data_IF_440839024104
#
_entry.id   IF_440839024104
#
_cell.length_a   1.000
_cell.length_b   1.000
_cell.length_c   1.000
_cell.angle_alpha   90.00
_cell.angle_beta   90.00
_cell.angle_gamma   90.00
#
_symmetry.space_group_name_H-M   'P 1'
#
loop_
_entity.id
_entity.type
_entity.pdbx_description
1 polymer ?
#
# COMPACT_ATOMS: atom_id res chain seq x y z
N UNK A 1 27.67 12.44 -27.94
CA UNK A 1 26.55 12.05 -28.74
C UNK A 1 25.75 11.58 -27.62
N UNK A 2 24.96 12.45 -26.87
CA UNK A 2 24.28 12.44 -25.89
C UNK A 2 23.20 11.82 -25.46
N UNK A 3 23.02 10.68 -25.04
CA UNK A 3 21.59 9.58 -24.78
C UNK A 3 20.89 11.14 -23.57
N UNK A 4 19.71 11.47 -24.50
CA UNK A 4 18.66 11.72 -23.46
C UNK A 4 17.56 11.00 -23.14
N UNK A 5 17.75 10.08 -22.17
CA UNK A 5 16.64 9.19 -22.09
C UNK A 5 15.50 10.12 -21.56
N UNK A 6 14.31 9.99 -22.36
CA UNK A 6 13.03 10.61 -22.18
C UNK A 6 12.98 10.47 -20.46
N UNK A 7 12.62 11.50 -19.81
CA UNK A 7 11.85 11.53 -18.49
C UNK A 7 10.60 11.24 -18.78
N UNK A 8 10.12 9.92 -18.99
CA UNK A 8 8.93 9.63 -19.21
C UNK A 8 7.94 10.06 -18.24
N UNK A 9 7.02 10.89 -18.81
CA UNK A 9 5.85 11.62 -17.69
C UNK A 9 5.14 10.37 -17.50
N UNK A 10 5.39 11.13 -15.81
CA UNK A 10 4.61 10.17 -14.77
C UNK A 10 3.83 10.94 -14.67
N UNK A 11 2.71 10.48 -14.78
CA UNK A 11 1.11 10.65 -14.25
C UNK A 11 0.50 10.36 -12.88
N UNK A 12 0.94 11.25 -12.42
CA UNK A 12 -0.26 11.11 -10.57
C UNK A 12 -1.92 11.26 -11.16
N UNK A 13 -1.95 9.71 -10.29
CA UNK A 13 -3.49 9.64 -10.06
C UNK A 13 -4.02 9.81 -8.57
N UNK A 14 -5.36 9.67 -8.56
CA UNK A 14 -5.78 9.58 -7.35
C UNK A 14 -6.20 8.06 -6.94
N UNK A 15 -5.92 7.58 -5.94
CA UNK A 15 -6.98 6.30 -5.54
C UNK A 15 -8.55 6.67 -5.41
N UNK A 16 -9.04 5.69 -6.06
CA UNK A 16 -10.66 5.49 -5.85
C UNK A 16 -11.13 4.83 -5.14
N UNK A 17 -12.33 4.79 -4.38
CA UNK A 17 -13.22 4.35 -3.89
C UNK A 17 -14.15 2.74 -4.21
N UNK A 18 -13.55 1.88 -3.58
CA UNK A 18 -14.19 0.41 -4.59
C UNK A 18 -15.30 -0.07 -3.42
N UNK A 19 -16.71 -1.00 -4.22
CA UNK A 19 -17.64 -1.22 -3.18
C UNK A 19 -17.72 -2.67 -3.84
N UNK A 20 -17.55 -3.29 -2.92
CA UNK A 20 -17.96 -5.46 -3.41
C UNK A 20 -16.41 -6.01 -4.24
N UNK A 21 -16.63 -6.56 -5.26
CA UNK A 21 -15.50 -6.84 -6.14
C UNK A 21 -15.62 -5.93 -7.21
N UNK A 22 -14.38 -6.15 -7.89
CA UNK A 22 -14.08 -5.20 -9.18
C UNK A 22 -12.53 -5.81 -9.70
N UNK A 23 -13.44 -5.70 -10.80
CA UNK A 23 -12.72 -6.09 -12.27
C UNK A 23 -12.96 -7.62 -12.34
N UNK A 24 -11.83 -8.14 -12.84
CA UNK A 24 -11.53 -9.95 -13.40
C UNK A 24 -11.39 -10.49 -12.12
N UNK A 25 -11.90 -11.89 -12.42
CA UNK A 25 -11.92 -12.90 -11.70
C UNK A 25 -10.56 -13.56 -11.16
N UNK A 26 -9.14 -13.11 -12.05
CA UNK A 26 -7.99 -13.49 -12.05
C UNK A 26 -7.16 -12.38 -11.05
N UNK A 27 -7.48 -11.01 -11.80
CA UNK A 27 -6.34 -9.46 -11.60
C UNK A 27 -7.34 -8.57 -10.82
N UNK A 28 -8.56 -8.63 -10.74
CA UNK A 28 -9.68 -8.12 -10.17
C UNK A 28 -9.32 -8.10 -8.25
N UNK A 29 -10.10 -7.44 -8.17
CA UNK A 29 -10.59 -7.27 -6.09
C UNK A 29 -11.75 -8.31 -6.00
N UNK A 30 -11.19 -9.52 -5.54
CA UNK A 30 -12.59 -9.87 -5.08
C UNK A 30 -12.99 -10.10 -3.89
N UNK A 31 -14.24 -9.84 -3.44
CA UNK A 31 -15.52 -9.60 -2.34
C UNK A 31 -15.50 -10.93 -1.52
N UNK A 32 -14.51 -11.55 -1.47
CA UNK A 32 -14.62 -13.51 -0.68
C UNK A 32 -14.36 -13.15 0.60
N UNK A 33 -14.68 -11.63 1.11
CA UNK A 33 -14.52 -11.50 3.12
C UNK A 33 -16.06 -11.07 2.93
N UNK A 34 -16.86 -12.04 3.83
CA UNK A 34 -18.24 -11.62 4.01
C UNK A 34 -18.46 -10.69 4.60
N UNK A 35 -17.16 -9.34 5.17
CA UNK A 35 -17.70 -8.26 5.62
C UNK A 35 -17.00 -7.00 5.12
N UNK A 36 -16.06 -7.42 3.75
CA UNK A 36 -15.74 -5.86 3.31
C UNK A 36 -16.76 -5.23 2.01
N UNK A 37 -17.47 -4.34 2.69
CA UNK A 37 -18.16 -3.88 1.77
C UNK A 37 -16.97 -2.43 1.07
N UNK A 38 -16.47 -1.60 1.71
CA UNK A 38 -15.48 -0.56 1.24
C UNK A 38 -14.39 -0.59 1.57
N UNK A 39 -13.29 -0.05 0.34
CA UNK A 39 -11.85 -0.29 0.37
C UNK A 39 -11.29 0.89 -0.46
N UNK A 40 -10.41 1.59 -0.65
CA UNK A 40 -9.43 1.81 -1.75
C UNK A 40 -8.74 1.13 -2.38
N UNK A 41 -8.87 1.70 -3.90
CA UNK A 41 -7.96 0.78 -5.27
C UNK A 41 -6.94 1.79 -5.83
N UNK A 42 -6.35 1.28 -6.24
CA UNK A 42 -5.38 2.00 -7.28
C UNK A 42 -6.06 1.00 -8.54
N UNK A 43 -5.93 1.62 -10.10
CA UNK A 43 -6.40 0.47 -11.31
C UNK A 43 -6.52 1.65 -12.05
N UNK A 44 -7.63 0.74 -13.09
CA UNK A 44 -8.36 1.30 -14.16
C UNK A 44 -7.68 2.42 -15.12
N UNK A 45 -6.21 1.94 -15.35
CA UNK A 45 -5.25 2.65 -16.31
C UNK A 45 -4.89 1.62 -17.08
N UNK A 46 -4.64 2.10 -18.41
CA UNK A 46 -3.85 1.29 -19.22
C UNK A 46 -2.16 2.03 -19.75
N UNK A 47 -1.86 2.71 -18.99
CA UNK A 47 -0.66 3.17 -18.62
C UNK A 47 -0.04 3.05 -17.68
N UNK A 48 1.19 1.95 -17.68
CA UNK A 48 2.12 1.70 -16.87
C UNK A 48 2.87 2.84 -16.19
N UNK A 49 2.61 4.13 -16.72
CA UNK A 49 3.71 5.11 -15.81
C UNK A 49 2.96 5.99 -15.25
N UNK A 50 1.32 5.12 -14.72
CA UNK A 50 0.66 5.88 -14.08
C UNK A 50 1.29 5.83 -12.47
N UNK A 51 0.95 6.57 -11.70
CA UNK A 51 1.42 6.01 -10.45
C UNK A 51 -0.02 6.90 -9.18
N UNK A 52 -0.53 6.00 -8.48
CA UNK A 52 -1.49 6.66 -7.19
C UNK A 52 -0.84 6.74 -6.38
N UNK A 53 -1.23 7.85 -5.70
CA UNK A 53 -0.21 8.34 -4.57
C UNK A 53 -1.60 8.74 -3.65
N UNK A 54 -1.14 8.28 -2.20
CA UNK A 54 -2.26 8.66 -1.22
C UNK A 54 -1.43 9.22 0.03
N UNK A 55 -1.34 10.47 0.36
CA UNK A 55 -1.07 11.06 1.62
C UNK A 55 -1.55 11.43 2.47
N UNK A 56 -0.85 10.97 4.33
CA UNK A 56 -1.29 11.85 5.31
C UNK A 56 -1.51 13.21 4.62
N UNK A 57 -2.62 14.05 5.17
CA UNK A 57 -2.68 15.67 4.49
C UNK A 57 -1.46 16.92 5.86
N UNK A 58 -1.19 15.76 6.72
CA UNK A 58 -0.02 16.32 7.61
C UNK A 58 0.76 15.19 7.88
N UNK A 59 2.22 15.64 8.92
CA UNK A 59 3.47 14.25 9.41
C UNK A 59 2.33 13.95 10.36
N UNK A 60 2.19 12.80 10.50
CA UNK A 60 1.67 11.71 12.17
C UNK A 60 3.21 11.85 12.83
N UNK A 61 2.97 12.52 14.02
CA UNK A 61 3.76 12.61 15.47
C UNK A 61 3.54 11.45 15.75
N UNK A 62 4.31 10.01 16.54
CA UNK A 62 4.33 9.24 16.84
C UNK A 62 5.07 9.32 18.31
N UNK A 63 4.65 8.86 19.10
CA UNK A 63 4.70 9.81 20.83
C UNK A 63 5.88 8.57 21.53
N UNK A 64 5.75 7.28 20.74
CA UNK A 64 6.73 5.83 20.92
C UNK A 64 6.70 5.33 20.23
N UNK A 65 7.60 3.99 19.95
CA UNK A 65 7.57 2.92 18.98
C UNK A 65 6.44 2.38 18.79
N UNK A 66 5.81 2.67 17.45
CA UNK A 66 4.71 2.04 17.28
C UNK A 66 4.54 1.23 15.54
N UNK A 67 3.51 0.17 15.60
CA UNK A 67 2.98 -0.51 14.33
C UNK A 67 1.83 0.19 13.86
N UNK A 68 2.22 0.30 12.50
CA UNK A 68 1.08 0.47 11.42
C UNK A 68 0.70 -1.13 10.79
N UNK A 69 -0.72 -1.36 10.78
CA UNK A 69 -0.90 -2.39 10.42
C UNK A 69 -2.00 -2.40 9.29
N UNK A 70 -2.07 -2.61 8.51
CA UNK A 70 -3.24 -2.58 6.73
C UNK A 70 -3.47 -4.10 6.16
N UNK A 71 -4.38 -4.07 5.75
CA UNK A 71 -4.86 -5.13 4.45
C UNK A 71 -4.73 -4.89 3.17
N UNK A 72 -4.43 -5.66 2.35
CA UNK A 72 -3.61 -5.13 0.92
C UNK A 72 -4.10 -6.52 0.34
N UNK A 73 -4.70 -5.60 -1.16
CA UNK A 73 -4.91 -6.98 -2.01
C UNK A 73 -4.45 -6.88 -3.44
N UNK A 74 -3.34 -7.84 -3.67
CA UNK A 74 -2.82 -7.68 -5.38
C UNK A 74 -2.63 -9.33 -6.18
N UNK A 75 -3.22 -9.24 -6.66
CA UNK A 75 -3.37 -10.31 -7.19
C UNK A 75 -2.85 -10.75 -8.67
N UNK A 76 -1.97 -9.26 -9.33
CA UNK A 76 -1.54 -10.01 -10.98
C UNK A 76 0.07 -9.99 -10.80
N UNK A 77 0.53 -10.76 -12.03
CA UNK A 77 2.16 -9.96 -12.10
C UNK A 77 2.30 -8.79 -12.42
N UNK A 78 1.65 -7.72 -12.64
CA UNK A 78 1.88 -5.90 -12.70
C UNK A 78 1.17 -5.53 -11.50
N UNK A 79 1.94 -4.38 -11.42
CA UNK A 79 1.79 -3.65 -10.13
C UNK A 79 2.89 -3.77 -8.96
N UNK A 80 2.76 -2.57 -8.47
CA UNK A 80 3.32 -2.83 -6.77
C UNK A 80 3.02 -1.90 -6.18
N UNK A 81 2.94 -1.90 -4.96
CA UNK A 81 2.80 -1.27 -3.73
C UNK A 81 3.94 -1.42 -2.98
N UNK A 82 3.93 0.60 -2.61
CA UNK A 82 4.58 0.44 -1.37
C UNK A 82 3.71 1.59 -0.40
N UNK A 83 4.94 1.41 0.82
CA UNK A 83 4.62 2.16 2.12
C UNK A 83 5.49 2.67 2.15
N UNK A 84 5.99 4.39 1.94
CA UNK A 84 6.85 5.05 2.30
C UNK A 84 6.79 6.09 3.28
N UNK A 85 7.62 6.48 3.87
CA UNK A 85 8.06 7.65 4.50
C UNK A 85 9.17 9.16 4.71
N UNK A 86 8.04 10.18 4.41
CA UNK A 86 8.82 11.32 4.14
C UNK A 86 8.81 11.07 2.74
N UNK A 87 9.69 10.25 1.88
CA UNK A 87 9.77 10.17 1.00
C UNK A 87 9.64 9.11 -0.50
N UNK A 88 9.76 9.16 -1.66
CA UNK A 88 9.62 7.96 -2.25
C UNK A 88 10.61 6.70 -2.06
N UNK A 89 12.39 7.24 -1.66
CA UNK A 89 13.01 6.49 -1.29
C UNK A 89 13.29 5.27 -0.01
N UNK A 90 12.57 5.94 0.94
CA UNK A 90 12.20 5.43 2.24
C UNK A 90 11.27 4.44 2.68
N UNK A 91 10.72 3.36 1.85
CA UNK A 91 9.96 2.82 1.98
C UNK A 91 10.08 1.17 2.85
N UNK A 92 9.47 1.28 4.50
CA UNK A 92 9.55 0.55 5.16
C UNK A 92 8.49 -0.95 4.91
N UNK A 93 7.59 -0.83 3.80
CA UNK A 93 7.18 -2.11 2.77
C UNK A 93 6.62 -1.48 1.67
N UNK A 94 7.50 -3.01 1.07
CA UNK A 94 7.11 -3.00 -0.32
C UNK A 94 6.26 -4.46 -0.92
N UNK A 95 5.71 -4.65 -1.92
CA UNK A 95 5.23 -5.59 -2.61
C UNK A 95 4.98 -5.30 -3.70
N UNK A 96 5.63 -6.16 -4.58
CA UNK A 96 5.85 -6.40 -6.45
C UNK A 96 5.15 -7.74 -6.65
N UNK A 97 4.88 -7.66 -7.79
CA UNK A 97 4.59 -9.02 -8.41
C UNK A 97 5.62 -9.97 -8.12
N UNK A 98 6.66 -9.79 -8.38
CA UNK A 98 7.96 -10.81 -7.76
C UNK A 98 7.57 -11.24 -6.21
N UNK A 99 7.02 -10.85 -5.58
CA UNK A 99 6.47 -11.82 -4.23
C UNK A 99 5.25 -12.10 -4.27
N UNK A 100 4.72 -12.17 -5.12
CA UNK A 100 3.26 -13.40 -5.56
C UNK A 100 3.71 -14.28 -5.38
N UNK A 101 2.39 -14.80 -4.39
CA UNK A 101 2.30 -16.16 -3.38
C UNK A 101 1.05 -16.99 -4.33
N UNK A 102 0.92 -18.17 -4.08
CA UNK A 102 -0.23 -18.68 -4.56
C UNK A 102 -2.04 -18.11 -3.64
N UNK A 103 -1.55 -17.39 -2.43
CA UNK A 103 -2.74 -17.03 -1.76
C UNK A 103 -2.44 -15.32 -2.49
N UNK A 104 -2.25 -14.47 -3.31
CA UNK A 104 -2.15 -13.86 -3.68
C UNK A 104 -3.62 -12.74 -4.01
N UNK A 105 -4.61 -13.83 -4.62
CA UNK A 105 -6.73 -13.84 -4.62
C UNK A 105 -7.09 -13.25 -3.32
N UNK A 106 -6.56 -13.16 -2.54
CA UNK A 106 -7.38 -12.95 -0.82
C UNK A 106 -6.40 -11.54 -0.27
N UNK A 107 -7.38 -10.65 0.63
CA UNK A 107 -6.54 -9.98 1.23
C UNK A 107 -5.73 -10.17 1.92
N UNK A 108 -4.39 -9.50 2.24
CA UNK A 108 -3.65 -10.40 2.93
C UNK A 108 -3.15 -8.52 4.17
N UNK A 109 -2.74 -9.24 4.90
CA UNK A 109 -1.86 -8.41 6.10
C UNK A 109 -0.71 -7.81 5.87
N UNK A 110 -0.22 -6.47 5.91
CA UNK A 110 1.00 -5.67 5.50
C UNK A 110 1.17 -5.10 7.27
N UNK A 111 2.55 -4.77 7.43
CA UNK A 111 2.67 -3.95 8.73
C UNK A 111 3.97 -2.80 8.42
N UNK A 112 4.12 -1.82 9.21
CA UNK A 112 5.56 -1.43 9.24
C UNK A 112 5.54 -0.92 10.34
N UNK A 113 6.85 -0.67 11.25
CA UNK A 113 7.69 -0.64 12.13
C UNK A 113 7.75 0.47 12.54
N UNK A 114 7.39 1.67 13.28
CA UNK A 114 8.35 3.16 13.54
C UNK A 114 9.11 3.02 14.58
N UNK A 115 10.15 2.90 14.74
CA UNK A 115 10.93 2.08 15.81
C UNK A 115 10.86 3.08 16.79
N UNK A 116 10.91 4.50 16.67
CA UNK A 116 11.59 5.92 17.23
C UNK A 116 10.44 6.86 17.31
N UNK A 117 10.72 7.68 18.70
CA UNK A 117 9.60 8.64 18.53
C UNK A 117 10.18 9.42 17.31
N UNK A 118 9.05 10.14 16.72
CA UNK A 118 9.05 10.54 15.00
C UNK A 118 8.45 11.38 14.07
N UNK A 119 8.15 11.88 13.75
CA UNK A 119 7.26 12.75 13.02
C UNK A 119 7.15 12.32 11.15
N UNK A 120 6.83 11.58 10.77
CA UNK A 120 6.69 11.37 9.36
C UNK A 120 4.70 11.82 8.32
N UNK A 121 5.63 12.01 7.24
CA UNK A 121 4.68 11.56 6.40
C UNK A 121 4.61 10.42 5.80
N UNK A 122 3.19 9.64 6.23
CA UNK A 122 3.01 8.58 4.89
C UNK A 122 2.53 8.79 3.67
N UNK A 123 3.24 8.00 3.21
CA UNK A 123 2.59 7.96 1.57
C UNK A 123 2.54 6.24 1.28
N UNK A 124 1.42 6.08 0.82
CA UNK A 124 0.95 4.83 0.05
C UNK A 124 0.67 5.53 -1.72
N UNK A 125 1.94 4.58 -2.13
CA UNK A 125 2.02 4.66 -3.45
C UNK A 125 2.26 3.58 -4.64
N UNK A 126 1.55 3.45 -5.33
CA UNK A 126 1.32 2.39 -6.12
C UNK A 126 1.33 2.86 -7.61
N UNK A 127 2.48 1.86 -8.82
CA UNK A 127 2.72 2.02 -9.59
C UNK A 127 2.54 0.51 -10.87
N UNK A 128 2.87 0.79 -11.72
CA UNK A 128 3.45 -0.38 -12.93
C UNK A 128 1.93 -1.16 -13.07
N UNK A 129 0.55 -0.54 -13.00
CA UNK A 129 -0.40 -0.82 -13.23
C UNK A 129 -0.82 -0.94 -14.65
N UNK A 130 -1.17 -2.00 -15.37
CA UNK A 130 -2.06 -1.78 -16.58
C UNK A 130 -3.36 -2.57 -16.53
N UNK A 131 -4.29 -2.19 -17.77
CA UNK A 131 -5.68 -2.53 -17.89
C UNK A 131 -6.17 -3.52 -17.32
N UNK A 132 -7.08 -4.18 -16.62
CA UNK A 132 -7.57 -4.55 -15.60
C UNK A 132 -6.66 -5.39 -14.00
N UNK A 133 -5.58 -4.86 -13.85
CA UNK A 133 -5.19 -4.94 -13.11
C UNK A 133 -5.32 -4.00 -11.57
N UNK A 134 -5.34 -4.06 -10.12
CA UNK A 134 -6.25 -3.81 -9.51
C UNK A 134 -4.99 -3.92 -8.13
N UNK A 135 -4.77 -2.67 -7.66
CA UNK A 135 -4.60 -2.93 -6.11
C UNK A 135 -5.47 -2.30 -5.09
N UNK A 136 -6.03 -3.14 -4.13
CA UNK A 136 -6.64 -3.11 -2.70
C UNK A 136 -6.03 -2.49 -1.93
N UNK A 137 -6.49 -1.39 -1.13
CA UNK A 137 -5.81 -1.49 0.58
C UNK A 137 -6.83 -0.97 1.22
N UNK A 138 -7.31 -1.25 2.43
CA UNK A 138 -7.99 -1.23 3.43
C UNK A 138 -7.22 -1.21 5.08
N UNK A 139 -8.52 -0.90 6.26
CA UNK A 139 -8.22 -1.52 7.43
C UNK A 139 -6.97 -0.93 8.31
N UNK A 140 -6.46 0.26 7.71
CA UNK A 140 -5.26 0.92 7.91
C UNK A 140 -5.30 1.04 9.75
N UNK A 141 -4.87 0.79 10.70
CA UNK A 141 -4.42 0.61 12.20
C UNK A 141 -3.37 0.85 12.76
N UNK A 142 -3.00 1.97 13.96
CA UNK A 142 -2.06 2.39 14.43
C UNK A 142 -1.86 1.66 15.92
N UNK A 143 -1.35 0.87 16.03
CA UNK A 143 -0.70 0.53 17.41
C UNK A 143 0.26 0.40 17.84
N UNK A 144 0.82 0.48 19.11
CA UNK A 144 1.96 0.19 19.85
C UNK A 144 2.40 -0.80 19.60
N UNK A 145 4.25 -0.67 19.39
CA UNK A 145 4.93 -1.90 19.76
C UNK A 145 5.03 -1.72 21.58
N UNK A 146 4.23 -2.87 21.87
CA UNK A 146 4.17 -3.41 23.21
C UNK A 146 5.91 -3.72 23.86
N UNK A 147 6.29 -2.97 24.30
CA UNK A 147 7.35 -3.38 24.88
C UNK A 147 6.53 -4.06 26.32
N UNK A 148 6.10 -5.24 26.04
CA UNK A 148 6.14 -5.60 28.02
C UNK A 148 6.96 -5.01 28.47
N UNK A 149 7.28 -4.32 29.51
CA UNK A 149 7.92 -4.08 30.63
C UNK A 149 7.35 -5.18 31.10
N UNK A 150 8.58 -5.98 31.93
CA UNK A 150 8.55 -7.04 32.68
C UNK A 150 7.92 -5.87 33.89
N UNK A 151 6.50 -6.50 34.63
CA UNK A 151 5.83 -5.81 35.56
C UNK A 151 7.22 -6.25 36.81
N UNK A 152 7.36 -5.03 37.13
CA UNK A 152 8.30 -4.91 38.29
C UNK A 152 7.50 -5.92 40.15
N UNK A 153 7.42 -6.72 39.66
CA UNK A 153 6.54 -7.20 41.22
C UNK A 153 7.87 -7.19 42.43
N UNK A 154 7.47 -6.13 42.98
CA UNK A 154 7.82 -5.82 43.92
C UNK A 154 7.03 -6.59 45.38
#
# INVERSE_FOLDING_TARGET
>A
MGLIFPMYDMNIKEWSLGINSLGNSVTGILNNQKNKTNYIFAGETDNPNDIFILTTGKKVFFKEPARIIFDYYHAGIHGEIKICLDNFNTCPFSYSSRNLTINARKWQKGEIIIPEISKHRIIIYANGLINNYFIGFDNIRLTQLSTLKAAQCS
#
